data_IF_773794790285
#
_entry.id   IF_773794790285
#
_cell.length_a   1.000
_cell.length_b   1.000
_cell.length_c   1.000
_cell.angle_alpha   90.00
_cell.angle_beta   90.00
_cell.angle_gamma   90.00
#
_symmetry.space_group_name_H-M   'P 1'
#
loop_
_entity.id
_entity.type
_entity.pdbx_description
1 polymer ?
#
# COMPACT_ATOMS: atom_id res chain seq x y z
N UNK A 1 0.61 32.80 -5.22
CA UNK A 1 1.34 31.69 -3.95
C UNK A 1 0.00 31.11 -3.35
N UNK A 2 -0.88 31.66 -2.60
CA UNK A 2 -2.23 31.67 -2.00
C UNK A 2 -2.95 30.28 -2.42
N UNK A 3 -3.35 30.23 -3.35
CA UNK A 3 -4.24 29.19 -3.78
C UNK A 3 -2.89 27.55 -3.81
N UNK A 4 -1.87 28.05 -3.95
CA UNK A 4 -1.19 26.40 -3.70
C UNK A 4 -0.56 26.26 -2.02
N UNK A 5 -0.96 27.43 -1.15
CA UNK A 5 -0.88 27.26 0.16
C UNK A 5 -2.31 26.19 0.40
N UNK A 6 -3.21 27.02 -0.16
CA UNK A 6 -5.06 26.63 0.25
C UNK A 6 -5.20 24.85 -0.48
N UNK A 7 -3.87 24.76 -1.44
CA UNK A 7 -4.11 23.06 -2.39
C UNK A 7 -3.33 22.16 -1.30
N UNK A 8 -2.29 22.74 -0.93
CA UNK A 8 -1.25 21.91 0.00
C UNK A 8 -2.37 21.48 1.28
N UNK A 9 -2.72 22.44 1.92
CA UNK A 9 -4.02 21.97 3.25
C UNK A 9 -4.78 21.21 2.88
N UNK A 10 -5.65 21.91 1.34
CA UNK A 10 -7.26 20.65 1.10
C UNK A 10 -6.28 19.35 1.15
N UNK A 11 -4.92 19.00 0.50
CA UNK A 11 -4.81 17.72 -0.13
C UNK A 11 -4.71 17.04 1.50
N UNK A 12 -3.57 17.52 1.99
CA UNK A 12 -3.27 17.11 3.49
C UNK A 12 -4.33 16.59 4.43
N UNK A 13 -5.08 17.52 4.77
CA UNK A 13 -6.31 17.58 5.73
C UNK A 13 -7.45 16.63 5.68
N UNK A 14 -7.78 16.07 3.99
CA UNK A 14 -8.78 15.51 3.46
C UNK A 14 -8.50 14.13 4.10
N UNK A 15 -8.94 13.51 5.15
CA UNK A 15 -9.03 12.00 5.29
C UNK A 15 -9.47 10.89 4.30
N UNK A 16 -10.40 11.23 3.58
CA UNK A 16 -10.85 10.66 2.01
C UNK A 16 -10.20 10.64 1.06
N UNK A 17 -8.90 11.30 1.07
CA UNK A 17 -8.04 11.89 -0.30
C UNK A 17 -9.13 12.96 -0.85
N UNK A 18 -7.78 14.03 -1.79
CA UNK A 18 -8.62 15.06 -2.38
C UNK A 18 -8.72 14.15 -4.22
N UNK A 19 -10.09 14.67 -4.78
CA UNK A 19 -10.28 14.49 -5.97
C UNK A 19 -9.32 15.76 -7.07
N UNK A 20 -9.38 16.16 -8.34
CA UNK A 20 -9.10 16.83 -8.91
C UNK A 20 -10.46 17.93 -8.97
N UNK A 21 -11.22 17.25 -8.87
CA UNK A 21 -12.88 18.02 -9.49
C UNK A 21 -13.01 18.68 -8.19
N UNK A 22 -12.71 18.32 -6.75
CA UNK A 22 -12.71 19.01 -5.64
C UNK A 22 -11.78 20.38 -5.70
N UNK A 23 -11.00 19.52 -5.62
CA UNK A 23 -9.82 20.94 -5.89
C UNK A 23 -9.60 21.97 -6.77
N UNK A 24 -10.42 21.41 -7.77
CA UNK A 24 -10.87 22.96 -9.02
C UNK A 24 -11.74 23.89 -8.54
N UNK A 25 -12.93 22.91 -7.87
CA UNK A 25 -13.97 23.87 -7.43
C UNK A 25 -13.68 24.82 -6.18
N UNK A 26 -12.87 24.17 -5.46
CA UNK A 26 -12.82 24.71 -3.90
C UNK A 26 -11.46 25.97 -4.58
N UNK A 27 -10.55 25.96 -5.12
CA UNK A 27 -9.73 27.00 -5.50
C UNK A 27 -10.12 27.69 -6.52
N UNK A 28 -11.35 27.72 -6.77
CA UNK A 28 -11.95 28.47 -8.41
C UNK A 28 -11.31 28.36 -9.63
N UNK A 29 -10.17 26.86 -9.57
CA UNK A 29 -9.39 26.73 -11.43
C UNK A 29 -10.33 26.69 -12.24
N UNK A 30 -9.92 27.63 -13.44
CA UNK A 30 -10.97 27.54 -14.29
C UNK A 30 -10.79 26.10 -15.51
N UNK A 31 -10.06 25.45 -15.11
CA UNK A 31 -9.33 24.03 -16.41
C UNK A 31 -9.26 23.08 -14.75
N UNK A 32 -9.61 21.91 -15.06
CA UNK A 32 -9.65 20.88 -14.72
C UNK A 32 -8.27 19.84 -14.92
N UNK A 33 -7.94 20.53 -16.04
CA UNK A 33 -6.34 19.82 -16.11
C UNK A 33 -5.35 20.41 -15.44
N UNK A 34 -5.68 21.66 -15.13
CA UNK A 34 -5.02 22.52 -13.89
C UNK A 34 -4.88 21.91 -12.80
N UNK A 35 -6.21 21.38 -12.28
CA UNK A 35 -6.25 20.93 -10.86
C UNK A 35 -5.88 19.59 -10.67
N UNK A 36 -5.85 19.07 -11.40
CA UNK A 36 -5.60 17.25 -12.13
C UNK A 36 -3.76 17.34 -12.15
N UNK A 37 -3.18 18.52 -12.82
CA UNK A 37 -1.85 18.29 -12.68
C UNK A 37 -1.22 18.86 -11.32
N UNK A 38 -1.75 19.86 -10.51
CA UNK A 38 -1.62 20.74 -9.28
C UNK A 38 -1.67 19.18 -8.53
N UNK A 39 -2.86 18.51 -8.54
CA UNK A 39 -3.00 17.20 -7.47
C UNK A 39 -2.06 16.26 -7.87
N UNK A 40 -0.95 15.85 -8.78
CA UNK A 40 -0.28 15.20 -9.03
C UNK A 40 0.86 15.61 -8.34
N UNK A 41 1.16 16.81 -8.55
CA UNK A 41 2.49 17.78 -7.86
C UNK A 41 2.80 17.29 -6.58
N UNK A 42 1.35 17.98 -5.97
CA UNK A 42 1.70 17.78 -4.55
C UNK A 42 1.72 16.12 -4.03
N UNK A 43 1.05 15.62 -4.60
CA UNK A 43 1.14 13.88 -4.43
C UNK A 43 2.62 13.48 -4.93
N UNK A 44 3.13 13.71 -5.85
CA UNK A 44 4.82 13.81 -6.29
C UNK A 44 5.75 14.18 -5.00
N UNK A 45 5.24 15.45 -4.58
CA UNK A 45 5.81 16.17 -3.55
C UNK A 45 5.59 15.62 -2.08
N UNK A 46 4.58 14.71 -1.96
CA UNK A 46 4.43 14.09 -0.43
C UNK A 46 5.21 12.85 -0.62
N UNK A 47 5.29 12.36 -1.63
CA UNK A 47 6.25 10.96 -1.77
C UNK A 47 7.96 11.18 -1.17
N UNK A 48 8.17 11.01 0.14
CA UNK A 48 9.32 11.76 0.96
C UNK A 48 10.60 10.32 0.01
N UNK A 49 11.34 10.45 -0.59
CA UNK A 49 13.07 9.72 -0.67
C UNK A 49 13.51 9.49 0.52
N UNK A 50 13.88 8.29 0.35
CA UNK A 50 14.82 7.88 1.64
C UNK A 50 13.96 7.51 2.66
N UNK A 51 13.38 7.09 2.90
CA UNK A 51 12.55 6.65 3.72
C UNK A 51 13.23 6.09 5.17
N UNK A 52 12.82 5.89 6.25
CA UNK A 52 14.04 4.95 6.89
C UNK A 52 12.66 3.55 6.95
N UNK A 53 13.60 2.27 6.94
CA UNK A 53 13.19 1.09 7.11
C UNK A 53 11.84 0.86 8.37
N UNK A 54 10.94 0.57 8.02
CA UNK A 54 10.27 -0.38 8.63
C UNK A 54 10.97 -1.07 9.94
N UNK A 55 10.70 -1.34 11.34
CA UNK A 55 11.03 -1.96 12.14
C UNK A 55 10.18 -2.81 13.23
N UNK A 56 10.89 -3.88 13.55
CA UNK A 56 10.08 -4.72 14.44
C UNK A 56 9.03 -5.30 13.97
N UNK A 57 7.73 -5.30 14.47
CA UNK A 57 6.97 -6.68 13.78
C UNK A 57 6.28 -6.05 12.91
N UNK A 58 6.43 -6.41 11.43
CA UNK A 58 5.71 -5.83 10.01
C UNK A 58 4.98 -7.09 9.55
N UNK A 59 3.64 -6.69 9.21
CA UNK A 59 2.33 -7.84 8.48
C UNK A 59 2.48 -6.83 7.02
N UNK A 60 3.35 -8.58 5.98
CA UNK A 60 3.62 -8.46 4.53
C UNK A 60 2.67 -8.92 3.45
N UNK A 61 1.61 -8.47 2.86
CA UNK A 61 1.15 -8.52 1.96
C UNK A 61 0.92 -8.07 0.51
N UNK A 62 0.58 -8.77 -0.74
CA UNK A 62 0.06 -8.02 -2.09
C UNK A 62 -1.89 -8.28 -1.94
N UNK A 63 -1.19 -7.02 -3.00
CA UNK A 63 -3.33 -7.14 -3.35
C UNK A 63 -3.27 -6.64 -5.17
N UNK A 64 -4.58 -6.65 -5.27
CA UNK A 64 -4.93 -6.20 -6.24
C UNK A 64 -5.38 -5.02 -6.68
N UNK A 65 -5.25 -3.95 -7.07
CA UNK A 65 -5.58 -2.89 -7.49
C UNK A 65 -6.02 -2.43 -8.96
N UNK A 66 -7.04 -1.90 -9.59
CA UNK A 66 -7.77 -1.79 -10.51
C UNK A 66 -9.27 -2.01 -10.96
N UNK A 67 -10.14 -1.91 -11.78
CA UNK A 67 -11.47 -1.93 -11.58
C UNK A 67 -11.65 -3.62 -12.33
N UNK A 68 -13.24 -3.31 -12.01
CA UNK A 68 -13.48 -5.14 -12.47
C UNK A 68 -13.21 -5.11 -13.97
N UNK A 69 -12.60 -6.51 -13.97
CA UNK A 69 -13.01 -6.78 -15.23
C UNK A 69 -13.84 -8.01 -15.71
N UNK A 70 -14.46 -7.78 -16.56
CA UNK A 70 -15.46 -8.82 -17.55
C UNK A 70 -14.43 -9.89 -18.16
N UNK A 71 -14.85 -11.24 -17.53
CA UNK A 71 -14.35 -12.82 -17.97
C UNK A 71 -13.17 -13.31 -17.62
N UNK A 72 -12.41 -12.07 -16.35
CA UNK A 72 -11.29 -12.94 -15.86
C UNK A 72 -11.34 -13.74 -14.95
N UNK A 73 -11.01 -15.19 -14.51
CA UNK A 73 -11.06 -15.29 -13.66
C UNK A 73 -9.72 -15.33 -12.26
N UNK A 74 -9.72 -15.43 -11.13
CA UNK A 74 -9.12 -14.87 -10.15
C UNK A 74 -7.03 -14.89 -10.44
N UNK A 75 -6.94 -15.61 -11.45
CA UNK A 75 -5.23 -16.04 -11.79
C UNK A 75 -5.18 -14.77 -13.37
N UNK A 76 -6.69 -13.97 -13.92
CA UNK A 76 -6.53 -13.18 -14.62
C UNK A 76 -5.92 -11.65 -14.28
N UNK A 77 -4.20 -10.99 -14.71
CA UNK A 77 -4.15 -10.30 -14.06
C UNK A 77 -4.42 -9.18 -14.82
N UNK A 78 -4.65 -8.84 -15.98
CA UNK A 78 -5.29 -8.29 -16.95
C UNK A 78 -4.43 -6.73 -17.11
N UNK A 79 -5.34 -5.71 -16.34
CA UNK A 79 -4.66 -4.17 -16.46
C UNK A 79 -4.98 -4.23 -15.01
N UNK A 80 -4.95 -4.93 -13.77
CA UNK A 80 -4.79 -4.59 -12.93
C UNK A 80 -3.14 -4.56 -12.55
N UNK A 81 -3.33 -3.49 -11.25
CA UNK A 81 -1.61 -3.33 -10.77
C UNK A 81 -1.65 -4.45 -9.42
N UNK A 82 -0.52 -5.41 -9.53
CA UNK A 82 -0.42 -5.36 -8.15
C UNK A 82 0.44 -4.87 -7.65
N UNK A 83 -0.02 -4.80 -6.13
CA UNK A 83 0.57 -3.54 -5.10
C UNK A 83 0.88 -4.51 -3.64
N UNK A 84 2.47 -4.32 -3.70
CA UNK A 84 3.01 -5.24 -2.11
C UNK A 84 2.99 -3.91 -1.41
N UNK A 85 2.20 -4.41 0.04
CA UNK A 85 2.09 -3.28 1.18
C UNK A 85 2.74 -4.01 2.48
N UNK A 86 3.57 -3.27 2.88
CA UNK A 86 3.93 -3.21 4.63
C UNK A 86 3.56 -2.56 5.43
N UNK A 87 3.15 -3.25 6.75
CA UNK A 87 2.75 -2.23 7.84
C UNK A 87 3.33 -2.81 9.32
N UNK A 88 4.11 -1.43 9.93
CA UNK A 88 4.46 -2.10 10.86
C UNK A 88 3.13 -2.41 11.86
N UNK A 89 3.41 -3.09 13.00
CA UNK A 89 2.51 -3.06 14.04
C UNK A 89 2.83 -2.72 15.27
N UNK A 90 2.11 -1.71 15.88
CA UNK A 90 2.13 -0.98 16.79
C UNK A 90 1.49 -1.43 18.11
N UNK A 91 1.30 -2.56 18.88
CA UNK A 91 0.71 -3.11 19.96
C UNK A 91 -1.04 -3.18 18.76
N UNK A 92 -2.02 -2.78 19.02
CA UNK A 92 -3.08 -2.70 18.44
C UNK A 92 -3.53 -1.94 17.08
N UNK A 93 -2.61 -0.94 17.33
CA UNK A 93 -2.56 0.08 16.37
C UNK A 93 -1.55 -0.04 14.71
N UNK A 94 -1.95 0.46 14.03
CA UNK A 94 -0.85 0.50 12.57
C UNK A 94 -0.16 1.70 12.70
N UNK A 95 1.52 0.87 12.48
CA UNK A 95 2.74 2.05 12.29
C UNK A 95 2.40 2.67 10.90
N UNK A 96 3.94 2.82 10.49
CA UNK A 96 4.13 3.33 9.22
C UNK A 96 4.13 2.36 7.93
N UNK A 97 3.37 2.90 6.64
CA UNK A 97 3.01 1.75 5.74
C UNK A 97 4.11 2.02 4.57
N UNK A 98 4.37 0.73 3.92
CA UNK A 98 4.67 0.85 2.42
C UNK A 98 4.37 0.29 1.50
N UNK A 99 4.08 0.96 0.49
CA UNK A 99 3.38 0.44 -0.75
C UNK A 99 4.58 0.26 -2.34
N UNK A 100 4.22 -0.54 -2.62
CA UNK A 100 5.16 -0.79 -3.81
C UNK A 100 4.08 -0.98 -4.85
N UNK A 101 4.11 -1.24 -6.20
CA UNK A 101 3.66 -1.80 -7.51
C UNK A 101 4.82 -2.76 -8.09
N UNK A 102 4.68 -4.10 -7.50
CA UNK A 102 5.38 -4.94 -8.42
C UNK A 102 4.73 -5.72 -9.59
N UNK A 103 5.56 -6.25 -10.43
CA UNK A 103 5.33 -6.77 -11.73
C UNK A 103 4.38 -8.26 -11.73
N UNK A 104 4.51 -8.94 -10.12
CA UNK A 104 4.18 -10.09 -9.82
C UNK A 104 4.43 -10.42 -8.57
N UNK A 105 3.58 -11.75 -7.81
CA UNK A 105 3.77 -12.14 -6.55
C UNK A 105 5.02 -13.37 -6.52
N UNK A 106 5.68 -13.33 -7.15
CA UNK A 106 6.97 -14.24 -7.06
C UNK A 106 7.97 -14.00 -6.37
N UNK A 107 8.69 -14.67 -5.76
CA UNK A 107 9.93 -14.45 -4.63
C UNK A 107 11.17 -12.96 -5.14
N UNK A 108 11.36 -13.25 -6.12
CA UNK A 108 11.73 -11.84 -6.90
C UNK A 108 11.66 -10.79 -7.28
N UNK A 109 10.10 -10.88 -6.92
CA UNK A 109 9.64 -9.60 -7.01
C UNK A 109 9.41 -8.90 -5.30
N UNK A 110 8.80 -10.04 -4.54
CA UNK A 110 8.70 -9.83 -3.01
C UNK A 110 9.56 -9.48 -2.13
N UNK A 111 10.82 -10.52 -2.20
CA UNK A 111 11.90 -10.11 -1.63
C UNK A 111 12.74 -8.85 -1.44
N UNK A 112 13.34 -8.40 -2.65
CA UNK A 112 13.42 -6.78 -3.17
C UNK A 112 12.62 -5.84 -2.27
N UNK A 113 11.29 -6.39 -2.55
CA UNK A 113 10.41 -4.88 -1.94
C UNK A 113 10.35 -5.48 -0.18
N UNK A 114 10.64 -6.58 0.99
CA UNK A 114 10.52 -6.71 2.12
C UNK A 114 12.30 -5.83 2.00
N UNK A 115 13.13 -6.59 1.39
CA UNK A 115 14.48 -5.65 1.89
C UNK A 115 14.72 -4.53 1.96
N UNK A 116 13.59 -3.55 0.86
CA UNK A 116 13.87 -2.68 0.68
C UNK A 116 13.35 -1.33 1.86
N UNK A 117 11.94 -2.17 2.18
CA UNK A 117 11.21 -1.90 2.93
C UNK A 117 11.25 -1.99 4.46
N UNK A 118 11.67 -3.17 5.05
CA UNK A 118 11.83 -3.45 5.93
C UNK A 118 13.38 -3.42 6.91
N UNK A 119 13.68 -3.58 7.83
CA UNK A 119 14.92 -3.48 8.60
C UNK A 119 15.26 -4.85 8.81
N UNK A 120 16.67 -5.14 8.51
CA UNK A 120 16.98 -7.03 8.67
C UNK A 120 16.99 -7.19 10.26
N UNK A 121 16.77 -8.30 10.70
CA UNK A 121 16.27 -8.73 11.85
C UNK A 121 14.84 -8.92 12.29
N UNK A 122 13.77 -7.62 11.56
CA UNK A 122 12.66 -7.67 12.18
C UNK A 122 11.65 -8.73 12.10
N UNK A 123 10.64 -9.22 12.67
CA UNK A 123 9.23 -10.07 12.31
C UNK A 123 8.69 -9.28 11.31
N UNK A 124 8.71 -10.37 10.44
CA UNK A 124 8.01 -10.48 9.40
C UNK A 124 6.76 -11.05 9.07
N UNK A 125 5.64 -10.76 9.60
CA UNK A 125 4.41 -11.89 9.33
C UNK A 125 3.45 -11.97 8.08
N UNK A 126 3.76 -12.62 7.55
CA UNK A 126 2.75 -13.24 6.13
C UNK A 126 1.85 -13.91 6.32
N UNK A 127 0.82 -14.01 4.84
CA UNK A 127 0.21 -15.40 4.82
C UNK A 127 1.20 -16.73 4.62
N UNK A 128 0.51 -17.72 3.72
CA UNK A 128 0.97 -18.90 3.62
C UNK A 128 1.94 -18.99 2.01
N UNK A 129 1.73 -17.71 1.79
CA UNK A 129 2.07 -18.17 0.39
C UNK A 129 3.94 -18.03 0.18
N UNK A 130 4.15 -19.69 -0.75
CA UNK A 130 5.42 -19.58 -1.08
C UNK A 130 6.66 -18.85 -1.43
N UNK A 131 6.58 -17.87 -2.02
CA UNK A 131 7.16 -16.48 -1.86
C UNK A 131 7.67 -16.22 -1.34
N UNK A 132 7.31 -16.28 -0.18
CA UNK A 132 7.88 -15.58 1.13
C UNK A 132 8.85 -16.63 1.70
N UNK A 133 8.97 -17.87 1.22
CA UNK A 133 9.99 -18.88 1.92
C UNK A 133 11.62 -18.11 2.12
N UNK A 134 11.83 -17.11 1.30
CA UNK A 134 13.24 -16.87 1.77
C UNK A 134 13.89 -15.96 2.72
N UNK A 135 12.56 -15.13 3.17
CA UNK A 135 12.75 -14.42 4.49
C UNK A 135 13.26 -14.68 5.28
N UNK A 136 13.29 -16.05 6.12
CA UNK A 136 14.50 -16.37 6.85
C UNK A 136 15.83 -16.43 6.34
N UNK A 137 16.09 -17.14 5.16
CA UNK A 137 17.32 -16.71 4.67
C UNK A 137 18.16 -15.27 4.44
N UNK A 138 17.41 -14.29 4.24
CA UNK A 138 17.15 -13.06 3.71
C UNK A 138 17.29 -12.19 5.56
N UNK A 139 17.40 -12.98 6.30
CA UNK A 139 17.86 -12.32 7.84
C UNK A 139 16.38 -11.78 8.67
N UNK A 140 15.38 -12.04 8.01
CA UNK A 140 14.61 -11.84 9.05
C UNK A 140 13.76 -12.95 9.85
N UNK A 141 13.05 -12.24 10.82
CA UNK A 141 12.24 -13.48 11.78
C UNK A 141 11.26 -13.91 11.04
N UNK A 142 10.77 -15.00 10.20
CA UNK A 142 9.52 -14.89 9.20
C UNK A 142 8.58 -15.52 10.50
N UNK A 143 7.37 -15.06 10.21
CA UNK A 143 6.44 -15.55 11.03
C UNK A 143 5.34 -16.35 9.62
N UNK A 144 4.72 -17.46 9.89
CA UNK A 144 3.86 -17.61 8.47
C UNK A 144 2.43 -17.85 9.13
N UNK A 145 1.53 -17.07 8.58
CA UNK A 145 -0.08 -17.70 9.48
C UNK A 145 -0.74 -18.58 8.17
N UNK A 146 -1.28 -19.11 8.05
CA UNK A 146 -1.94 -20.39 7.41
C UNK A 146 -3.46 -20.78 8.10
N UNK A 147 -4.39 -20.33 6.87
CA UNK A 147 -5.90 -20.90 7.40
C UNK A 147 -5.81 -21.80 7.26
N UNK A 148 -5.57 -22.84 8.17
CA UNK A 148 -5.51 -24.67 8.18
C UNK A 148 -6.28 -24.93 9.96
N UNK A 149 -7.61 -25.07 9.10
CA UNK A 149 -8.93 -25.26 10.31
C UNK A 149 -8.83 -24.49 11.69
N UNK A 150 -8.19 -23.54 11.28
CA UNK A 150 -8.50 -22.12 12.63
C UNK A 150 -10.38 -21.45 12.76
N UNK A 151 -10.97 -21.92 11.03
CA UNK A 151 -12.43 -21.04 11.07
C UNK A 151 -11.55 -19.55 11.22
N UNK A 152 -11.08 -18.85 10.84
CA UNK A 152 -10.19 -17.57 10.98
C UNK A 152 -10.84 -16.93 9.69
N UNK A 153 -11.02 -16.14 9.07
CA UNK A 153 -11.22 -15.44 8.06
C UNK A 153 -9.79 -14.90 7.60
N UNK A 154 -9.61 -14.66 6.45
CA UNK A 154 -8.10 -14.25 5.62
C UNK A 154 -7.75 -13.09 6.69
N UNK A 155 -8.63 -12.08 7.07
CA UNK A 155 -8.98 -10.83 7.31
C UNK A 155 -8.35 -10.60 8.75
N UNK A 156 -8.61 -11.64 9.55
CA UNK A 156 -8.13 -12.10 10.66
C UNK A 156 -7.23 -11.87 11.15
N UNK A 157 -6.14 -12.85 9.83
CA UNK A 157 -4.53 -13.14 9.87
C UNK A 157 -3.94 -11.97 9.78
N UNK A 158 -4.07 -10.67 8.70
CA UNK A 158 -3.57 -9.83 8.67
C UNK A 158 -4.06 -8.89 8.81
N UNK A 159 -4.63 -8.18 9.42
CA UNK A 159 -5.76 -7.56 9.88
C UNK A 159 -5.21 -6.32 9.23
N UNK A 160 -4.26 -5.72 10.20
CA UNK A 160 -3.79 -4.15 9.25
C UNK A 160 -3.16 -4.13 7.81
N UNK A 161 -2.85 -5.19 7.07
CA UNK A 161 -2.24 -5.80 5.43
C UNK A 161 -3.56 -5.49 4.98
N UNK A 162 -4.33 -5.97 5.06
CA UNK A 162 -5.97 -5.76 5.08
C UNK A 162 -7.00 -4.63 4.76
N UNK A 163 -6.62 -4.09 6.27
CA UNK A 163 -7.11 -3.03 5.86
C UNK A 163 -6.83 -1.58 5.64
N UNK A 164 -5.91 -1.30 5.20
CA UNK A 164 -4.55 -1.18 4.35
C UNK A 164 -5.17 -1.23 2.44
N UNK A 165 -5.25 -2.57 2.84
CA UNK A 165 -5.85 -2.96 1.14
C UNK A 165 -6.82 -2.06 1.27
N UNK A 166 -8.02 -2.09 1.54
CA UNK A 166 -9.18 -2.10 1.87
C UNK A 166 -9.26 -0.58 1.40
N UNK A 167 -8.64 0.21 2.15
CA UNK A 167 -8.76 1.70 1.65
C UNK A 167 -7.84 2.75 0.63
N UNK A 168 -6.62 1.61 0.06
CA UNK A 168 -6.23 1.92 -0.71
C UNK A 168 -7.44 1.64 -2.31
N UNK A 169 -8.06 0.66 -2.35
CA UNK A 169 -9.09 0.45 -3.01
C UNK A 169 -10.12 1.02 -3.49
N UNK A 170 -10.48 1.84 -2.47
CA UNK A 170 -11.77 2.48 -2.16
C UNK A 170 -11.08 4.06 -2.43
N UNK A 171 -9.93 4.44 -2.34
CA UNK A 171 -9.24 5.59 -2.80
C UNK A 171 -8.28 5.31 -4.50
N UNK A 172 -8.64 4.76 -5.03
CA UNK A 172 -8.91 4.51 -6.61
C UNK A 172 -9.72 3.85 -7.58
#
# INVERSE_FOLDING_TARGET
LSQWFQAMWWVTVHKNGASALGLQRILGLGSYETAWTWLHKLRRAMVRPGRERLAGPVEVDETFVGGAEEGGGRRHVGRKALVAIAVEIRGTAMGRIRLQRIPDSSAASLLPFVRQAVTPGSRVVTDGLQSYRGLAAAGYVHERKVIQGSGETPDALLPRVHRVASLLKRWL
#
